data_IF_530998974654
#
_entry.id   IF_530998974654
#
_cell.length_a   1.000
_cell.length_b   1.000
_cell.length_c   1.000
_cell.angle_alpha   90.00
_cell.angle_beta   90.00
_cell.angle_gamma   90.00
#
_symmetry.space_group_name_H-M   'P 1'
#
loop_
_entity.id
_entity.type
_entity.pdbx_description
1 polymer ?
#
# COMPACT_ATOMS: atom_id res chain seq x y z
N UNK A 1 50.69 -30.80 -0.68
CA UNK A 1 50.52 -29.50 0.09
C UNK A 1 50.40 -28.92 -1.52
N UNK A 2 49.47 -27.38 -1.35
CA UNK A 2 49.02 -26.61 -0.65
C UNK A 2 47.30 -26.76 -0.65
N UNK A 3 46.76 -27.10 0.01
CA UNK A 3 45.87 -25.99 0.91
C UNK A 3 45.67 -24.34 0.65
N UNK A 4 44.25 -24.28 0.70
CA UNK A 4 43.68 -22.82 0.69
C UNK A 4 43.43 -22.13 -0.45
N UNK A 5 42.56 -21.46 -0.67
CA UNK A 5 41.55 -20.18 -1.62
C UNK A 5 40.68 -20.81 -2.50
N UNK A 6 39.53 -21.22 -2.22
CA UNK A 6 38.40 -21.28 -2.91
C UNK A 6 37.37 -21.21 -1.98
N UNK A 7 37.58 -21.36 -0.74
CA UNK A 7 36.54 -20.96 0.43
C UNK A 7 36.48 -19.43 0.83
N UNK A 8 36.60 -18.50 0.02
CA UNK A 8 36.60 -17.05 0.38
C UNK A 8 35.60 -16.38 -0.80
N UNK A 9 34.78 -16.72 -1.10
CA UNK A 9 33.85 -15.91 -2.23
C UNK A 9 32.30 -15.97 -2.45
N UNK A 10 32.08 -16.86 -1.81
CA UNK A 10 30.08 -17.09 -2.02
C UNK A 10 29.07 -16.88 -0.38
N UNK A 11 29.93 -16.14 0.31
CA UNK A 11 29.38 -15.72 1.97
C UNK A 11 29.07 -14.62 2.30
N UNK A 12 28.94 -13.82 1.47
CA UNK A 12 28.43 -12.18 2.09
C UNK A 12 27.34 -11.72 0.61
N UNK A 13 25.85 -12.19 0.64
CA UNK A 13 24.62 -11.43 0.81
C UNK A 13 23.31 -12.20 1.19
N UNK A 14 23.45 -12.15 2.48
CA UNK A 14 22.44 -12.06 3.41
C UNK A 14 22.08 -10.84 3.66
N UNK A 15 20.86 -9.77 2.99
CA UNK A 15 20.36 -8.78 3.27
C UNK A 15 18.83 -8.93 3.50
N UNK A 16 18.76 -9.52 4.61
CA UNK A 16 17.24 -9.98 4.90
C UNK A 16 16.92 -8.10 4.90
N UNK A 17 15.21 -8.36 4.63
CA UNK A 17 14.17 -7.30 4.40
C UNK A 17 12.91 -7.72 4.49
N UNK A 18 12.69 -9.10 6.03
CA UNK A 18 11.48 -9.18 6.75
C UNK A 18 10.89 -7.80 6.72
N UNK A 19 10.34 -7.42 6.24
CA UNK A 19 9.63 -6.00 6.48
C UNK A 19 8.54 -6.50 7.20
N UNK A 20 8.51 -6.00 8.78
CA UNK A 20 7.57 -6.64 9.84
C UNK A 20 6.30 -6.67 9.33
N UNK A 21 5.63 -7.69 9.99
CA UNK A 21 4.69 -7.82 9.97
C UNK A 21 4.29 -7.29 11.80
N UNK A 22 3.95 -5.56 11.83
CA UNK A 22 3.22 -5.19 12.66
C UNK A 22 1.76 -5.28 12.48
N UNK A 23 2.06 -6.48 13.94
CA UNK A 23 0.63 -6.62 14.74
C UNK A 23 0.17 -4.88 15.29
N UNK A 24 -0.67 -4.57 15.06
CA UNK A 24 -1.31 -3.49 15.73
C UNK A 24 -1.54 -1.85 15.19
N UNK A 25 -2.96 -1.81 14.68
CA UNK A 25 -3.43 -0.63 14.35
C UNK A 25 -3.78 -0.91 13.17
N UNK A 26 -5.37 -1.13 12.98
CA UNK A 26 -5.93 -1.12 11.29
C UNK A 26 -5.97 0.33 10.85
N UNK A 27 -5.01 1.18 10.99
CA UNK A 27 -5.45 2.53 10.67
C UNK A 27 -3.78 2.75 9.44
N UNK A 28 -3.58 4.02 8.96
CA UNK A 28 -2.64 4.19 8.41
C UNK A 28 -3.24 6.13 8.22
N UNK A 29 -2.29 6.72 8.43
CA UNK A 29 -2.24 7.87 8.76
C UNK A 29 -0.83 8.71 8.06
N UNK A 30 -0.88 9.57 6.76
CA UNK A 30 0.46 9.96 5.86
C UNK A 30 -0.21 11.43 5.57
N UNK A 31 0.44 12.50 6.16
CA UNK A 31 0.16 13.86 5.55
C UNK A 31 1.68 14.38 4.88
N UNK A 32 1.12 14.77 3.11
CA UNK A 32 1.96 14.96 2.14
C UNK A 32 2.45 14.02 1.79
N UNK A 33 1.74 12.54 1.53
CA UNK A 33 2.43 11.74 1.32
C UNK A 33 3.14 11.90 -0.15
N UNK A 34 4.61 12.68 -0.78
CA UNK A 34 4.31 12.47 -2.69
C UNK A 34 4.16 11.28 -3.04
N UNK A 35 3.66 10.92 -4.20
CA UNK A 35 3.55 9.79 -5.34
C UNK A 35 4.23 10.03 -6.82
N UNK A 36 4.73 9.41 -7.36
CA UNK A 36 5.51 10.11 -8.76
C UNK A 36 4.60 9.79 -9.90
N UNK A 37 4.07 10.39 -10.79
CA UNK A 37 3.98 9.50 -12.12
C UNK A 37 3.73 7.97 -12.31
N UNK A 38 2.29 7.79 -12.50
CA UNK A 38 2.34 6.55 -13.15
C UNK A 38 2.42 5.28 -11.58
N UNK A 39 2.82 5.77 -10.33
CA UNK A 39 3.00 4.91 -9.44
C UNK A 39 1.89 4.64 -8.10
N UNK A 40 1.68 3.77 -7.62
CA UNK A 40 0.59 2.99 -6.60
C UNK A 40 1.45 3.49 -5.17
N UNK A 41 0.57 3.41 -4.43
CA UNK A 41 0.71 3.05 -2.55
C UNK A 41 -0.31 1.71 -3.04
N UNK A 42 0.25 0.70 -1.75
CA UNK A 42 -0.98 -0.32 -0.97
C UNK A 42 -0.30 0.08 0.24
N UNK A 43 -1.64 -0.57 0.80
CA UNK A 43 -2.03 -0.65 2.27
C UNK A 43 -2.77 -1.98 2.39
N UNK A 44 -2.17 -2.64 3.63
CA UNK A 44 -3.25 -4.11 3.56
C UNK A 44 -4.00 -3.96 5.00
N UNK A 45 -5.17 -4.65 4.76
CA UNK A 45 -5.94 -4.48 5.35
C UNK A 45 -6.41 -5.85 5.80
N UNK A 46 -7.05 -6.11 7.35
CA UNK A 46 -7.87 -7.48 7.40
C UNK A 46 -9.15 -6.98 7.75
N UNK A 47 -10.27 -7.76 7.14
CA UNK A 47 -11.71 -7.66 7.33
C UNK A 47 -11.96 -8.70 8.63
N UNK A 48 -13.46 -8.93 9.20
CA UNK A 48 -14.45 -7.74 8.99
C UNK A 48 -14.55 -7.18 9.53
N UNK A 49 -14.26 -5.36 8.95
CA UNK A 49 -14.06 -4.34 9.44
C UNK A 49 -14.84 -3.37 8.44
N UNK A 50 -15.49 -2.37 9.13
CA UNK A 50 -15.75 -0.94 8.48
C UNK A 50 -14.63 0.02 8.29
N UNK A 51 -14.12 0.04 7.29
CA UNK A 51 -13.21 0.71 6.78
C UNK A 51 -13.66 2.58 6.57
N UNK A 52 -12.95 3.59 7.19
CA UNK A 52 -12.74 4.54 6.98
C UNK A 52 -12.14 5.22 6.39
N UNK A 53 -11.98 4.87 4.96
CA UNK A 53 -11.48 5.64 4.08
C UNK A 53 -11.52 7.45 3.53
N UNK A 54 -10.68 8.37 3.78
CA UNK A 54 -10.33 9.52 3.68
C UNK A 54 -9.01 9.56 3.15
N UNK A 55 -8.79 10.23 1.93
CA UNK A 55 -7.48 10.31 0.92
C UNK A 55 -8.38 11.98 0.31
N UNK A 56 -7.07 12.73 -0.15
CA UNK A 56 -7.14 13.50 -0.85
C UNK A 56 -5.96 14.19 -1.65
N UNK A 57 -5.71 14.86 -2.42
CA UNK A 57 -4.95 15.07 -3.40
C UNK A 57 -4.59 16.47 -4.12
N UNK A 58 -3.52 16.68 -4.48
CA UNK A 58 -3.20 17.93 -5.29
C UNK A 58 -3.34 17.68 -6.81
N UNK A 59 -3.71 16.80 -7.03
CA UNK A 59 -4.05 16.13 -8.41
C UNK A 59 -5.12 14.59 -8.19
N UNK A 60 -5.40 14.76 -9.55
CA UNK A 60 -6.38 13.54 -9.87
C UNK A 60 -5.52 11.65 -9.42
N UNK A 61 -6.01 10.79 -9.04
CA UNK A 61 -5.61 9.40 -8.87
C UNK A 61 -7.04 8.57 -8.75
N UNK A 62 -6.60 7.51 -8.32
CA UNK A 62 -7.21 6.46 -8.43
C UNK A 62 -7.16 5.56 -7.28
N UNK A 63 -8.40 5.16 -6.63
CA UNK A 63 -8.78 4.23 -5.65
C UNK A 63 -9.10 2.79 -5.32
N UNK A 64 -8.36 2.13 -5.43
CA UNK A 64 -9.23 0.49 -5.57
C UNK A 64 -9.78 -0.32 -4.41
N UNK A 65 -10.18 -1.07 -3.66
CA UNK A 65 -9.71 -1.87 -2.50
C UNK A 65 -10.21 -3.21 -3.43
N UNK A 66 -9.20 -3.94 -3.09
CA UNK A 66 -9.08 -5.40 -3.96
C UNK A 66 -8.60 -6.45 -3.25
N UNK A 67 -8.90 -7.46 -3.24
CA UNK A 67 -8.17 -8.76 -2.57
C UNK A 67 -6.83 -9.27 -2.87
N UNK A 68 -6.32 -9.08 -2.22
CA UNK A 68 -4.18 -9.31 -2.66
C UNK A 68 -3.81 -10.21 -3.79
N UNK A 69 -4.45 -11.00 -4.68
CA UNK A 69 -4.24 -10.72 -5.96
C UNK A 69 -5.24 -10.55 -7.06
N UNK A 70 -5.80 -9.27 -6.60
CA UNK A 70 -6.54 -8.52 -7.70
C UNK A 70 -7.78 -9.27 -8.08
N UNK A 71 -8.31 -10.58 -8.02
CA UNK A 71 -9.37 -11.26 -8.15
C UNK A 71 -11.08 -10.77 -7.69
N UNK A 72 -10.49 -10.24 -6.59
CA UNK A 72 -12.17 -8.93 -6.13
C UNK A 72 -11.90 -7.80 -6.02
N UNK A 73 -12.87 -6.91 -6.35
CA UNK A 73 -12.54 -5.70 -6.61
C UNK A 73 -13.98 -5.16 -5.59
N UNK A 74 -14.11 -4.43 -4.69
CA UNK A 74 -15.14 -4.27 -4.06
C UNK A 74 -15.57 -2.33 -3.83
N UNK A 75 -14.42 -1.63 -4.14
CA UNK A 75 -14.75 -0.64 -4.08
C UNK A 75 -13.80 0.20 -5.38
N UNK A 76 -14.04 1.11 -5.83
CA UNK A 76 -13.31 1.98 -6.64
C UNK A 76 -14.03 3.18 -7.00
N UNK A 77 -13.00 4.35 -7.05
CA UNK A 77 -13.10 5.58 -7.64
C UNK A 77 -11.96 5.90 -8.57
N UNK A 78 -12.00 6.64 -9.84
CA UNK A 78 -11.42 6.45 -10.46
C UNK A 78 -11.45 8.42 -10.97
N UNK A 79 -10.01 8.72 -11.30
CA UNK A 79 -9.87 10.49 -11.47
C UNK A 79 -10.41 10.99 -10.70
N UNK A 80 -10.36 10.66 -9.06
CA UNK A 80 -10.81 12.20 -7.93
C UNK A 80 -9.55 12.96 -7.85
N UNK A 81 -10.11 13.38 -7.27
CA UNK A 81 -9.21 14.71 -6.16
C UNK A 81 -9.45 14.22 -4.76
N UNK A 82 -10.39 14.00 -4.05
CA UNK A 82 -11.13 13.14 -2.86
C UNK A 82 -11.56 12.21 -2.85
N UNK A 83 -11.75 11.60 -1.61
CA UNK A 83 -12.55 10.27 -1.16
C UNK A 83 -12.49 10.58 0.02
N UNK A 84 -13.91 10.36 0.53
CA UNK A 84 -14.78 10.03 2.24
C UNK A 84 -15.49 9.34 2.40
N UNK A 85 -15.25 7.91 2.67
CA UNK A 85 -16.58 7.16 2.26
C UNK A 85 -16.34 5.89 3.53
N UNK A 86 -16.87 5.46 3.90
CA UNK A 86 -17.07 4.10 4.72
C UNK A 86 -17.09 2.95 4.27
N UNK A 87 -16.23 1.70 3.57
CA UNK A 87 -16.29 0.67 3.06
C UNK A 87 -16.14 -0.50 4.10
N UNK A 88 -17.53 -1.42 3.71
CA UNK A 88 -17.46 -2.42 4.58
C UNK A 88 -16.22 -3.91 4.28
N UNK A 89 -15.51 -3.78 4.57
CA UNK A 89 -14.36 -4.91 4.09
C UNK A 89 -14.97 -6.43 5.34
N UNK A 90 -15.42 -7.27 3.84
CA UNK A 90 -15.97 -8.39 4.31
C UNK A 90 -14.94 -9.46 5.07
N UNK A 91 -14.74 -10.65 5.20
CA UNK A 91 -13.82 -11.33 6.17
C UNK A 91 -13.08 -11.78 5.08
N UNK A 92 -11.72 -11.71 5.64
CA UNK A 92 -10.52 -12.13 4.75
C UNK A 92 -8.93 -10.60 4.52
N UNK A 93 -8.23 -11.19 3.61
CA UNK A 93 -7.44 -9.76 3.46
C UNK A 93 -7.62 -8.75 2.26
N UNK A 94 -7.54 -7.69 2.28
CA UNK A 94 -7.61 -6.42 1.25
C UNK A 94 -6.64 -5.56 1.25
N UNK A 95 -6.40 -4.72 -0.11
CA UNK A 95 -5.88 -4.06 0.02
C UNK A 95 -6.21 -2.75 -0.91
N UNK A 96 -5.73 -1.44 0.24
CA UNK A 96 -6.29 -0.22 -0.66
C UNK A 96 -5.05 -0.01 -1.86
N UNK A 97 -5.31 0.35 -2.79
CA UNK A 97 -4.63 0.72 -3.75
C UNK A 97 -4.89 1.98 -4.26
N UNK A 98 -3.60 3.11 -4.14
CA UNK A 98 -3.69 4.58 -4.61
C UNK A 98 -2.90 4.74 -5.56
N UNK A 99 -3.40 5.22 -6.96
CA UNK A 99 -2.70 5.38 -7.65
C UNK A 99 -2.35 6.59 -8.52
N UNK A 100 -1.67 6.94 -8.97
CA UNK A 100 -1.39 8.52 -9.91
C UNK A 100 -1.58 7.87 -10.89
N UNK A 101 -2.24 8.66 -11.92
CA UNK A 101 -2.95 8.43 -13.33
C UNK A 101 -1.84 9.56 -14.04
N UNK A 102 -1.96 10.74 -13.39
CA UNK A 102 -1.09 11.78 -14.18
C UNK A 102 0.35 11.91 -14.46
N UNK A 103 0.55 12.54 -14.98
CA UNK A 103 2.15 12.68 -15.44
C UNK A 103 3.15 13.54 -14.62
N UNK A 104 1.88 14.04 -13.86
CA UNK A 104 3.29 14.40 -13.07
C UNK A 104 3.53 14.06 -11.14
N UNK A 105 4.32 14.11 -10.50
CA UNK A 105 3.79 13.99 -9.04
C UNK A 105 2.72 14.58 -8.66
N UNK A 106 1.94 13.88 -7.41
CA UNK A 106 1.02 14.65 -6.40
C UNK A 106 1.38 14.68 -5.07
N UNK A 107 0.73 15.16 -4.35
CA UNK A 107 0.89 15.01 -3.07
C UNK A 107 -0.26 14.95 -2.31
N UNK A 108 -0.50 13.45 -1.71
CA UNK A 108 -1.22 12.82 -0.95
C UNK A 108 -1.88 13.07 0.56
N UNK A 109 -2.66 13.47 1.25
CA UNK A 109 -3.22 13.27 2.48
C UNK A 109 -4.27 12.15 2.69
N UNK A 110 -3.60 11.45 3.79
CA UNK A 110 -4.63 9.71 3.86
C UNK A 110 -4.65 9.66 5.32
N UNK A 111 -5.60 9.12 5.68
CA UNK A 111 -6.53 8.65 6.74
C UNK A 111 -7.07 7.34 6.35
N UNK A 112 -6.73 6.41 6.54
CA UNK A 112 -7.29 4.92 6.24
C UNK A 112 -7.64 4.26 7.89
N UNK A 113 -8.62 3.91 8.64
CA UNK A 113 -9.12 3.21 9.21
C UNK A 113 -10.12 2.43 9.24
N UNK A 114 -9.77 1.42 10.14
CA UNK A 114 -10.58 0.33 10.16
C UNK A 114 -11.42 0.20 11.79
N UNK A 115 -12.79 0.03 12.03
CA UNK A 115 -13.50 -0.04 12.89
C UNK A 115 -14.48 -1.52 13.40
#
# INVERSE_FOLDING_TARGET
MSRGSVVLLVSLLLVVLVAGCMGGGNFVYSKGKMIGPHKELRYSFRGSVDLEVKVSGSGPFTLLIASPDGSREIFEKENVTEVKETVKLPEGSWNVVIRNEGNSPIKLDISLRGK
#
